data_IF_626487639772
#
_entry.id   IF_626487639772
#
_cell.length_a   1.000
_cell.length_b   1.000
_cell.length_c   1.000
_cell.angle_alpha   90.00
_cell.angle_beta   90.00
_cell.angle_gamma   90.00
#
_symmetry.space_group_name_H-M   'P 1'
#
loop_
_entity.id
_entity.type
_entity.pdbx_description
1 polymer ?
#
# COMPACT_ATOMS: atom_id res chain seq x y z
N UNK A 1 -43.68 -26.94 -1.30
CA UNK A 1 -43.22 -28.38 -1.35
C UNK A 1 -41.77 -27.87 -0.88
N UNK A 2 -41.02 -28.60 0.02
CA UNK A 2 -39.32 -28.52 0.30
C UNK A 2 -38.73 -29.06 -1.11
N UNK A 3 -37.59 -28.24 -0.84
CA UNK A 3 -36.86 -28.88 -2.33
C UNK A 3 -36.34 -30.02 -1.95
N UNK A 4 -35.72 -31.13 -3.01
CA UNK A 4 -35.28 -32.72 -2.70
C UNK A 4 -33.89 -32.08 -2.82
N UNK A 5 -33.36 -33.14 -1.96
CA UNK A 5 -31.72 -33.54 -1.62
C UNK A 5 -30.76 -33.61 -3.28
N UNK A 6 -31.56 -33.66 -3.77
CA UNK A 6 -30.47 -33.83 -5.29
C UNK A 6 -30.66 -32.00 -5.72
N UNK A 7 -32.06 -31.63 -5.61
CA UNK A 7 -32.17 -29.92 -6.01
C UNK A 7 -31.24 -29.06 -5.19
N UNK A 8 -30.89 -29.95 -3.95
CA UNK A 8 -29.59 -28.99 -3.08
C UNK A 8 -28.56 -29.15 -3.64
N UNK A 9 -28.27 -30.19 -4.17
CA UNK A 9 -26.48 -30.09 -4.39
C UNK A 9 -26.63 -29.74 -5.91
N UNK A 10 -28.22 -29.72 -6.60
CA UNK A 10 -27.47 -28.51 -7.76
C UNK A 10 -27.18 -27.24 -7.65
N UNK A 11 -28.62 -26.55 -7.08
CA UNK A 11 -28.24 -25.47 -6.34
C UNK A 11 -26.60 -25.30 -5.41
N UNK A 12 -26.28 -25.66 -4.97
CA UNK A 12 -24.92 -25.67 -4.20
C UNK A 12 -23.86 -25.82 -5.51
N UNK A 13 -23.79 -26.64 -5.96
CA UNK A 13 -22.84 -26.58 -7.59
C UNK A 13 -23.18 -25.12 -8.17
N UNK A 14 -24.52 -24.73 -8.32
CA UNK A 14 -24.69 -23.46 -9.34
C UNK A 14 -24.02 -22.80 -8.11
N UNK A 15 -24.11 -22.45 -7.12
CA UNK A 15 -23.59 -21.11 -6.06
C UNK A 15 -22.35 -21.32 -6.12
N UNK A 16 -21.31 -22.35 -5.98
CA UNK A 16 -20.21 -22.44 -6.13
C UNK A 16 -19.60 -21.84 -7.22
N UNK A 17 -20.12 -22.06 -8.51
CA UNK A 17 -19.93 -21.89 -9.87
C UNK A 17 -20.17 -20.39 -10.01
N UNK A 18 -21.50 -19.85 -9.55
CA UNK A 18 -21.67 -18.37 -9.54
C UNK A 18 -20.93 -17.70 -8.71
N UNK A 19 -20.12 -18.16 -7.75
CA UNK A 19 -19.06 -17.51 -6.68
C UNK A 19 -17.52 -17.06 -7.31
N UNK A 20 -17.53 -18.48 -7.95
CA UNK A 20 -15.95 -18.54 -8.60
C UNK A 20 -15.81 -17.63 -9.99
N UNK A 21 -17.31 -17.39 -10.38
CA UNK A 21 -17.43 -16.54 -11.42
C UNK A 21 -17.26 -14.99 -11.09
N UNK A 22 -17.73 -14.96 -9.98
CA UNK A 22 -18.17 -13.39 -9.48
C UNK A 22 -16.17 -12.76 -8.69
N UNK A 23 -15.87 -14.05 -8.12
CA UNK A 23 -14.71 -13.78 -8.01
C UNK A 23 -13.72 -13.42 -8.48
N UNK A 24 -13.32 -14.27 -9.93
CA UNK A 24 -12.90 -13.94 -11.31
C UNK A 24 -12.91 -11.99 -11.62
N UNK A 25 -14.21 -12.09 -11.84
CA UNK A 25 -14.83 -10.75 -12.06
C UNK A 25 -14.12 -9.77 -11.10
N UNK A 26 -14.59 -9.59 -10.00
CA UNK A 26 -13.73 -9.06 -8.67
C UNK A 26 -12.42 -8.83 -8.69
N UNK A 27 -11.33 -9.83 -9.05
CA UNK A 27 -10.44 -9.72 -9.90
C UNK A 27 -9.79 -8.67 -10.36
N UNK A 28 -10.30 -9.11 -12.03
CA UNK A 28 -10.53 -8.39 -12.83
C UNK A 28 -10.65 -6.80 -13.04
N UNK A 29 -11.72 -6.52 -12.00
CA UNK A 29 -12.09 -5.17 -11.78
C UNK A 29 -11.05 -4.41 -11.09
N UNK A 30 -10.19 -4.87 -10.01
CA UNK A 30 -9.44 -4.41 -9.09
C UNK A 30 -8.37 -4.33 -9.69
N UNK A 31 -7.37 -4.75 -10.61
CA UNK A 31 -6.40 -4.94 -11.15
C UNK A 31 -6.83 -4.18 -12.18
N UNK A 32 -7.52 -3.54 -13.06
CA UNK A 32 -7.72 -2.53 -13.80
C UNK A 32 -7.50 -1.05 -12.86
N UNK A 33 -8.25 -1.12 -12.05
CA UNK A 33 -8.68 -0.07 -11.42
C UNK A 33 -7.07 0.46 -10.73
N UNK A 34 -6.12 -0.63 -10.50
CA UNK A 34 -4.88 -0.74 -9.88
C UNK A 34 -4.03 0.05 -11.11
N UNK A 35 -4.57 -0.21 -12.47
CA UNK A 35 -3.37 0.01 -13.77
C UNK A 35 -3.85 1.61 -13.79
N UNK A 36 -5.18 2.11 -13.61
CA UNK A 36 -5.53 3.12 -14.11
C UNK A 36 -5.39 3.83 -13.23
N UNK A 37 -5.14 3.49 -11.55
CA UNK A 37 -4.86 4.54 -10.80
C UNK A 37 -2.77 4.84 -10.92
N UNK A 38 -2.43 3.79 -10.99
CA UNK A 38 -0.91 3.80 -11.64
C UNK A 38 -0.92 5.26 -12.32
N UNK A 39 -1.72 4.51 -13.87
CA UNK A 39 -1.32 5.73 -15.17
C UNK A 39 -1.59 7.13 -14.51
N UNK A 40 -3.08 7.34 -13.84
CA UNK A 40 -3.28 8.91 -13.05
C UNK A 40 -1.79 9.35 -12.49
N UNK A 41 -1.51 8.41 -11.52
CA UNK A 41 -0.37 8.67 -10.97
C UNK A 41 0.85 9.77 -11.72
N UNK A 42 1.49 8.85 -12.81
CA UNK A 42 2.37 9.13 -13.27
C UNK A 42 1.43 10.31 -14.31
N UNK A 43 0.74 10.44 -15.02
CA UNK A 43 0.08 11.46 -15.57
C UNK A 43 -0.07 12.65 -14.49
N UNK A 44 -0.05 12.37 -13.28
CA UNK A 44 0.03 14.04 -12.67
C UNK A 44 0.98 14.32 -12.34
N UNK A 45 2.84 13.27 -12.59
CA UNK A 45 3.67 13.72 -12.11
C UNK A 45 3.96 14.75 -13.78
N UNK A 46 3.85 14.09 -14.72
CA UNK A 46 4.23 14.61 -15.99
C UNK A 46 3.55 15.97 -15.77
N UNK A 47 2.29 16.40 -15.48
CA UNK A 47 1.60 17.06 -15.46
C UNK A 47 2.18 18.35 -14.87
N UNK A 48 2.53 18.32 -13.35
CA UNK A 48 3.11 18.91 -12.28
C UNK A 48 4.69 19.16 -13.09
N UNK A 49 5.66 18.10 -13.42
CA UNK A 49 6.91 18.88 -13.87
C UNK A 49 6.48 19.83 -14.73
N UNK A 50 5.76 19.53 -16.06
CA UNK A 50 5.08 20.73 -17.07
C UNK A 50 5.33 21.61 -16.35
N UNK A 51 4.07 22.52 -15.36
CA UNK A 51 4.00 23.28 -14.57
C UNK A 51 5.03 24.42 -14.30
N UNK A 52 6.06 23.06 -13.63
CA UNK A 52 7.22 23.29 -12.40
C UNK A 52 8.60 24.14 -13.45
N UNK A 53 8.42 23.97 -15.00
CA UNK A 53 9.23 24.20 -15.90
C UNK A 53 8.85 25.23 -16.70
N UNK A 54 7.52 25.74 -16.60
CA UNK A 54 7.21 26.87 -17.67
C UNK A 54 6.63 27.53 -16.68
N UNK A 55 5.91 27.72 -15.52
CA UNK A 55 5.44 28.61 -14.72
C UNK A 55 6.88 29.53 -13.96
N UNK A 56 6.72 30.93 -14.23
CA UNK A 56 7.66 31.83 -13.32
C UNK A 56 8.66 32.09 -14.25
N UNK A 57 8.85 31.65 -15.75
CA UNK A 57 9.87 31.12 -16.44
C UNK A 57 9.82 32.43 -17.83
N UNK A 58 8.81 33.20 -17.55
CA UNK A 58 8.39 34.63 -18.63
C UNK A 58 7.81 33.79 -20.23
N UNK A 59 7.70 32.44 -20.30
CA UNK A 59 7.41 32.23 -21.10
C UNK A 59 5.58 32.59 -21.82
N UNK A 60 5.67 32.85 -22.76
CA UNK A 60 3.89 33.75 -23.31
C UNK A 60 3.41 32.19 -24.58
N UNK A 61 2.01 32.80 -24.04
CA UNK A 61 1.02 31.73 -24.75
C UNK A 61 0.13 32.43 -25.93
N UNK A 62 -0.34 32.49 -26.99
CA UNK A 62 -1.34 32.80 -28.18
C UNK A 62 -2.70 32.91 -27.23
N UNK A 63 -3.47 33.75 -26.78
CA UNK A 63 -5.14 33.57 -26.10
C UNK A 63 -5.93 33.22 -27.52
N UNK A 64 -6.98 32.09 -27.50
CA UNK A 64 -7.69 32.28 -28.51
C UNK A 64 -8.46 33.37 -28.43
N UNK A 65 -9.27 33.83 -27.43
CA UNK A 65 -9.93 34.68 -27.22
C UNK A 65 -9.34 36.22 -27.87
N UNK A 66 -7.98 36.43 -27.77
CA UNK A 66 -7.27 37.98 -28.06
C UNK A 66 -6.87 37.73 -29.44
N UNK A 67 -7.89 37.08 -30.64
CA UNK A 67 -7.32 36.94 -32.01
C UNK A 67 -5.66 36.62 -32.04
N UNK A 68 -5.28 35.69 -31.84
CA UNK A 68 -4.11 35.28 -31.24
C UNK A 68 -2.65 36.58 -30.21
N UNK A 69 -3.05 37.24 -29.71
CA UNK A 69 -2.37 38.52 -29.03
C UNK A 69 -1.47 37.50 -27.89
N UNK A 70 -0.06 37.65 -27.73
CA UNK A 70 0.43 36.85 -26.88
C UNK A 70 0.07 37.63 -25.50
N UNK A 71 -0.28 36.26 -24.73
CA UNK A 71 -0.01 36.44 -23.01
C UNK A 71 0.54 35.78 -22.26
N UNK A 72 0.95 36.48 -20.99
CA UNK A 72 2.07 35.50 -20.20
C UNK A 72 1.30 34.33 -19.81
N UNK A 73 2.31 32.96 -19.86
CA UNK A 73 1.70 31.88 -19.19
C UNK A 73 1.43 31.59 -17.86
N UNK A 74 1.91 32.70 -16.97
CA UNK A 74 1.60 32.72 -15.67
C UNK A 74 0.39 32.87 -15.47
N UNK A 75 0.03 34.25 -15.97
CA UNK A 75 -1.82 33.88 -15.56
C UNK A 75 -2.62 33.61 -16.63
N UNK A 76 -2.46 32.94 -16.97
CA UNK A 76 -3.13 31.58 -17.90
C UNK A 76 -3.15 30.60 -17.15
N UNK A 77 -1.78 30.20 -15.82
CA UNK A 77 -2.45 29.07 -15.39
C UNK A 77 -2.93 29.81 -13.66
N UNK A 78 -2.36 30.81 -13.67
CA UNK A 78 -3.34 31.57 -11.95
C UNK A 78 -4.94 31.27 -12.44
N UNK A 79 -5.35 31.99 -13.81
CA UNK A 79 -6.66 32.15 -14.03
C UNK A 79 -7.42 31.20 -14.67
N UNK A 80 -6.64 29.58 -14.60
CA UNK A 80 -7.14 28.03 -15.13
C UNK A 80 -7.13 27.60 -14.02
N UNK A 81 -6.75 28.19 -12.39
CA UNK A 81 -6.19 27.31 -11.47
C UNK A 81 -5.83 26.04 -11.73
N UNK A 82 -4.34 26.17 -12.35
CA UNK A 82 -3.63 24.85 -12.40
C UNK A 82 -3.21 24.58 -11.32
N UNK A 83 -4.51 23.16 -10.36
CA UNK A 83 -3.52 22.77 -9.70
C UNK A 83 -4.51 21.45 -9.78
N UNK A 84 -4.40 20.23 -10.59
CA UNK A 84 -5.49 19.50 -11.07
C UNK A 84 -5.28 18.83 -9.62
N UNK A 85 -6.81 18.67 -8.68
CA UNK A 85 -6.57 17.68 -7.76
C UNK A 85 -6.89 16.34 -8.17
N UNK A 86 -6.57 15.11 -7.66
CA UNK A 86 -6.95 13.90 -8.31
C UNK A 86 -7.37 13.46 -6.84
N UNK A 87 -8.24 13.47 -5.99
CA UNK A 87 -8.68 13.14 -4.76
C UNK A 87 -8.44 11.69 -4.96
N UNK A 88 -9.51 10.91 -5.83
CA UNK A 88 -10.05 9.35 -5.73
C UNK A 88 -8.44 8.52 -6.23
N UNK A 89 -7.59 9.25 -7.19
CA UNK A 89 -6.19 8.84 -7.23
C UNK A 89 -5.33 8.91 -5.93
N UNK A 90 -5.24 9.36 -5.19
CA UNK A 90 -4.77 10.07 -4.29
C UNK A 90 -4.89 8.98 -2.99
N UNK A 91 -6.62 8.76 -2.51
CA UNK A 91 -6.87 7.89 -1.87
C UNK A 91 -6.24 6.38 -2.49
N UNK A 92 -6.86 6.00 -3.40
CA UNK A 92 -6.63 4.72 -4.05
C UNK A 92 -5.18 4.72 -3.67
N UNK A 93 -4.52 5.78 -3.88
CA UNK A 93 -2.54 5.07 -3.80
C UNK A 93 -2.18 4.91 -2.89
N UNK A 94 -2.35 5.70 -1.76
CA UNK A 94 -2.97 5.44 -0.32
C UNK A 94 -3.14 4.17 0.55
N UNK A 95 -4.11 4.22 0.07
CA UNK A 95 -4.93 2.58 0.43
C UNK A 95 -4.09 1.22 -0.19
N UNK A 96 -3.82 1.20 -1.32
CA UNK A 96 -3.29 0.43 -2.13
C UNK A 96 -1.43 0.39 -1.74
N UNK A 97 -0.84 1.21 -1.03
CA UNK A 97 0.49 1.74 -0.30
C UNK A 97 0.16 0.95 1.21
N UNK A 98 -1.34 1.06 1.78
CA UNK A 98 -1.21 0.95 3.41
C UNK A 98 -1.33 -0.59 3.04
N UNK A 99 -2.34 -1.58 2.17
CA UNK A 99 -2.23 -2.66 1.50
C UNK A 99 -0.89 -3.15 1.73
N UNK A 100 -0.39 -2.71 0.67
CA UNK A 100 1.23 -3.28 0.35
C UNK A 100 1.95 -3.20 1.90
N UNK A 101 1.85 -2.47 2.75
CA UNK A 101 3.05 -2.40 3.75
C UNK A 101 2.45 -3.30 4.70
N UNK A 102 0.89 -3.66 4.46
CA UNK A 102 0.54 -4.84 5.59
C UNK A 102 0.37 -6.28 5.05
N UNK A 103 0.65 -6.49 3.89
CA UNK A 103 0.85 -7.13 3.11
C UNK A 103 2.28 -7.79 3.42
N UNK A 104 3.50 -6.71 3.58
CA UNK A 104 4.80 -6.76 4.04
C UNK A 104 5.07 -7.16 5.37
N UNK A 105 3.67 -7.26 6.24
CA UNK A 105 4.01 -7.61 7.48
C UNK A 105 3.28 -8.68 7.60
N UNK A 106 3.19 -10.17 6.50
CA UNK A 106 2.21 -11.06 6.40
C UNK A 106 3.22 -12.17 8.06
N UNK A 107 2.06 -13.15 8.66
CA UNK A 107 2.30 -13.52 9.56
C UNK A 107 3.91 -14.62 8.88
N UNK A 108 4.12 -15.25 7.39
CA UNK A 108 5.18 -15.57 7.32
C UNK A 108 6.38 -15.06 6.86
N UNK A 109 6.25 -13.45 6.69
CA UNK A 109 7.47 -12.74 7.10
C UNK A 109 7.88 -12.29 7.94
N UNK A 110 6.99 -12.47 8.97
CA UNK A 110 7.08 -12.55 10.32
C UNK A 110 8.11 -13.85 11.12
N UNK A 111 7.54 -15.01 10.29
CA UNK A 111 8.12 -16.25 11.09
C UNK A 111 9.06 -16.11 10.21
N UNK A 112 9.13 -15.68 9.03
CA UNK A 112 10.80 -16.04 8.15
C UNK A 112 12.10 -14.86 9.07
N UNK A 113 11.66 -13.90 9.42
CA UNK A 113 12.19 -13.08 10.59
C UNK A 113 12.82 -13.54 11.74
N UNK A 114 11.84 -14.64 12.27
CA UNK A 114 11.65 -15.45 13.62
C UNK A 114 12.52 -16.30 13.36
N UNK A 115 12.63 -17.35 12.27
CA UNK A 115 13.45 -18.34 12.13
C UNK A 115 15.06 -17.90 11.37
N UNK A 116 15.16 -17.05 10.54
CA UNK A 116 16.32 -16.05 11.04
C UNK A 116 17.11 -15.71 11.90
N UNK A 117 16.61 -15.48 12.69
CA UNK A 117 16.72 -15.27 14.46
C UNK A 117 17.08 -16.14 15.18
N UNK A 118 16.07 -17.49 15.02
CA UNK A 118 16.19 -18.33 15.57
C UNK A 118 17.75 -19.50 15.07
N UNK A 119 18.02 -19.50 14.02
CA UNK A 119 19.29 -20.05 13.11
C UNK A 119 20.25 -19.43 14.13
N UNK A 120 20.80 -18.29 14.07
CA UNK A 120 21.61 -17.82 14.94
C UNK A 120 22.02 -17.87 16.42
N UNK A 121 20.86 -17.99 17.26
CA UNK A 121 21.11 -18.35 18.14
C UNK A 121 20.79 -19.94 19.34
N UNK A 122 20.36 -20.78 18.30
CA UNK A 122 19.79 -21.78 18.77
C UNK A 122 18.55 -21.44 19.67
N UNK A 123 17.76 -20.97 19.48
CA UNK A 123 16.41 -20.73 20.05
C UNK A 123 15.05 -21.34 19.12
N UNK A 124 14.41 -21.66 19.83
CA UNK A 124 13.09 -22.67 18.95
C UNK A 124 12.17 -21.14 18.01
N UNK A 125 11.86 -21.31 17.08
CA UNK A 125 11.44 -20.09 16.12
C UNK A 125 10.11 -19.72 17.13
N UNK A 126 8.94 -20.39 17.45
CA UNK A 126 7.81 -19.99 18.49
C UNK A 126 7.96 -19.47 19.26
N UNK A 127 9.91 -19.55 20.18
CA UNK A 127 10.16 -18.69 21.10
C UNK A 127 9.81 -17.27 21.31
N UNK A 128 11.16 -16.90 20.04
CA UNK A 128 11.28 -16.03 19.29
C UNK A 128 9.80 -14.85 18.35
N UNK A 129 9.24 -15.75 17.67
CA UNK A 129 7.56 -15.46 17.63
C UNK A 129 7.30 -14.09 18.51
N UNK A 130 7.13 -14.92 19.39
CA UNK A 130 6.27 -14.46 20.69
C UNK A 130 6.96 -13.10 21.23
N UNK A 131 7.90 -13.15 22.13
CA UNK A 131 9.10 -12.60 21.84
C UNK A 131 9.33 -10.96 21.30
N UNK A 132 9.46 -11.47 20.13
CA UNK A 132 9.15 -10.15 18.88
C UNK A 132 8.25 -9.56 18.69
N UNK A 133 6.75 -10.33 19.13
CA UNK A 133 5.50 -9.69 18.65
C UNK A 133 5.47 -9.37 19.58
N UNK A 134 4.89 -10.09 20.88
CA UNK A 134 4.34 -9.56 21.79
C UNK A 134 5.19 -8.51 23.32
N UNK A 135 6.53 -8.67 22.71
CA UNK A 135 7.18 -8.06 23.90
C UNK A 135 7.60 -8.46 25.33
N UNK A 136 6.55 -10.29 25.78
CA UNK A 136 7.03 -10.92 26.44
C UNK A 136 7.57 -11.79 26.46
N UNK A 137 8.48 -12.58 27.15
CA UNK A 137 8.91 -13.78 27.59
C UNK A 137 7.53 -15.03 27.23
N UNK A 138 8.04 -16.07 26.62
CA UNK A 138 7.22 -17.24 26.85
C UNK A 138 6.98 -17.46 28.66
N UNK A 139 5.96 -17.86 29.05
CA UNK A 139 5.83 -18.57 30.12
C UNK A 139 6.99 -19.74 30.43
N UNK A 140 7.08 -19.96 31.65
CA UNK A 140 8.43 -20.46 32.40
C UNK A 140 8.87 -21.61 32.68
N UNK A 141 8.98 -22.32 31.37
CA UNK A 141 9.98 -23.59 31.50
C UNK A 141 11.62 -23.42 31.09
N UNK A 142 12.45 -22.87 31.96
CA UNK A 142 13.58 -22.78 31.72
C UNK A 142 14.27 -21.75 31.96
N UNK A 143 15.48 -21.39 32.13
CA UNK A 143 15.79 -20.32 33.16
C UNK A 143 16.02 -18.75 32.62
N UNK A 144 15.85 -17.96 33.54
CA UNK A 144 15.86 -16.21 33.08
C UNK A 144 16.39 -15.80 31.59
N UNK A 145 15.15 -15.29 31.17
CA UNK A 145 16.16 -14.56 29.83
C UNK A 145 17.24 -13.78 30.26
N UNK A 146 17.98 -13.48 29.30
CA UNK A 146 18.81 -12.49 30.07
C UNK A 146 18.50 -11.04 29.19
N UNK A 147 19.11 -10.25 29.85
CA UNK A 147 18.54 -8.46 29.51
C UNK A 147 18.79 -8.39 28.53
N UNK A 148 20.22 -9.03 27.78
CA UNK A 148 20.49 -8.48 26.63
C UNK A 148 19.61 -8.98 25.56
N UNK A 149 19.33 -10.09 25.87
CA UNK A 149 17.73 -10.73 24.27
C UNK A 149 16.67 -9.95 24.33
N UNK A 150 16.67 -9.21 25.50
CA UNK A 150 14.82 -8.75 25.96
C UNK A 150 15.46 -7.25 25.36
N UNK A 151 16.96 -6.64 25.38
CA UNK A 151 17.00 -5.36 25.04
C UNK A 151 17.34 -5.50 23.34
N UNK A 152 17.64 -6.96 22.79
CA UNK A 152 18.38 -6.97 21.40
C UNK A 152 16.67 -7.05 20.74
N UNK A 153 15.74 -7.96 21.24
CA UNK A 153 14.25 -7.80 20.75
C UNK A 153 13.60 -6.48 20.27
N UNK A 154 13.72 -6.07 21.44
CA UNK A 154 13.40 -4.43 21.43
C UNK A 154 14.29 -3.98 20.43
N UNK A 155 15.08 -3.95 20.06
CA UNK A 155 16.07 -3.09 19.19
C UNK A 155 16.06 -3.64 17.95
N UNK A 156 15.20 -4.70 17.59
CA UNK A 156 14.16 -5.01 16.14
C UNK A 156 13.23 -4.66 15.76
N UNK A 157 12.40 -4.65 16.93
CA UNK A 157 11.32 -4.56 17.24
C UNK A 157 11.09 -2.67 16.86
N UNK A 158 12.16 -1.92 17.80
CA UNK A 158 12.32 -0.37 16.82
C UNK A 158 12.73 -0.53 15.30
N UNK A 159 13.68 -1.00 14.85
CA UNK A 159 14.07 -0.79 13.50
C UNK A 159 12.69 -1.37 12.62
N UNK A 160 12.13 -2.47 12.90
CA UNK A 160 10.93 -2.84 12.45
C UNK A 160 10.08 -1.64 12.03
N UNK A 161 9.50 -1.39 13.03
CA UNK A 161 8.72 0.12 13.22
C UNK A 161 9.36 1.45 12.97
N UNK A 162 10.67 1.70 12.89
CA UNK A 162 11.12 2.96 12.16
C UNK A 162 11.08 2.61 10.56
N UNK A 163 11.48 1.25 10.12
CA UNK A 163 11.04 1.00 8.63
C UNK A 163 10.01 1.03 8.28
N UNK A 164 8.94 0.64 8.73
CA UNK A 164 7.72 0.87 8.21
C UNK A 164 7.22 2.15 8.50
N UNK A 165 7.68 3.08 9.15
CA UNK A 165 7.45 4.53 9.88
C UNK A 165 8.18 5.78 8.48
N UNK A 166 9.20 4.80 7.91
CA UNK A 166 10.16 5.28 6.75
C UNK A 166 9.49 5.07 5.98
N UNK A 167 8.48 3.93 5.66
CA UNK A 167 7.52 3.74 4.03
C UNK A 167 6.53 4.52 4.11
N UNK A 168 5.76 5.32 5.27
CA UNK A 168 4.73 5.76 5.79
C UNK A 168 5.35 7.43 5.62
N UNK A 169 6.47 7.34 5.67
CA UNK A 169 7.17 9.31 5.69
C UNK A 169 7.84 9.64 4.05
N UNK A 170 7.97 8.71 3.46
CA UNK A 170 8.50 8.66 2.06
C UNK A 170 7.22 8.68 1.28
N UNK A 171 5.79 8.65 1.62
CA UNK A 171 4.59 9.16 1.14
C UNK A 171 3.97 10.27 1.02
N UNK A 172 4.50 11.70 2.01
CA UNK A 172 4.49 12.56 1.78
C UNK A 172 5.79 13.38 1.27
N UNK A 173 6.64 13.26 0.27
CA UNK A 173 7.46 14.38 -0.22
C UNK A 173 7.40 14.04 -2.13
#
# INVERSE_FOLDING_TARGET
MKPTYEELEQQLAESHRALRAETTAHENTQMQLEKMAAENAGLKSVVSEINNELYGHGFQVSGWHLNGALEPLDSWFEENNWNPETPATDYFLAEVRTSGVESLLTESFRADIAGALADFDGMDEASLNTLIWSGQPPEPDGDVWCVEYMTRAAAVQRKVREFAAQLRKGVQS
#
